data_IF_691345442229
#
_entry.id   IF_691345442229
#
_cell.length_a   1.000
_cell.length_b   1.000
_cell.length_c   1.000
_cell.angle_alpha   90.00
_cell.angle_beta   90.00
_cell.angle_gamma   90.00
#
_symmetry.space_group_name_H-M   'P 1'
#
loop_
_entity.id
_entity.type
_entity.pdbx_description
1 polymer ?
#
# COMPACT_ATOMS: atom_id res chain seq x y z
N UNK A 1 26.31 -16.16 3.39
CA UNK A 1 25.26 -15.14 3.78
C UNK A 1 23.94 -14.88 2.66
N UNK A 2 22.72 -15.87 2.86
CA UNK A 2 22.00 -16.39 1.87
C UNK A 2 20.41 -16.10 2.29
N UNK A 3 20.54 -16.21 3.59
CA UNK A 3 18.70 -16.68 4.28
C UNK A 3 17.73 -15.26 4.88
N UNK A 4 18.32 -14.23 4.23
CA UNK A 4 17.61 -12.67 4.36
C UNK A 4 16.06 -12.80 3.92
N UNK A 5 15.58 -13.93 2.31
CA UNK A 5 14.72 -13.51 1.76
C UNK A 5 13.82 -14.71 2.33
N UNK A 6 14.53 -16.09 2.84
CA UNK A 6 13.61 -17.10 3.49
C UNK A 6 12.91 -16.66 4.32
N UNK A 7 13.44 -16.06 5.07
CA UNK A 7 12.89 -15.51 6.37
C UNK A 7 11.40 -15.18 5.87
N UNK A 8 11.11 -14.88 5.05
CA UNK A 8 10.00 -13.96 4.77
C UNK A 8 8.89 -15.10 3.69
N UNK A 9 9.45 -15.82 3.39
CA UNK A 9 8.60 -17.05 2.25
C UNK A 9 7.04 -17.52 2.82
N UNK A 10 6.68 -17.16 3.91
CA UNK A 10 5.95 -17.56 4.39
C UNK A 10 4.25 -16.36 4.46
N UNK A 11 5.17 -15.52 4.02
CA UNK A 11 3.97 -13.99 3.89
C UNK A 11 4.00 -14.25 2.26
N UNK A 12 2.45 -13.27 2.24
CA UNK A 12 1.99 -13.60 0.83
C UNK A 12 2.47 -12.11 0.39
N UNK A 13 3.07 -12.82 -0.79
CA UNK A 13 4.10 -12.13 -2.02
C UNK A 13 3.45 -11.56 -3.02
N UNK A 14 3.96 -10.22 -3.39
CA UNK A 14 4.00 -10.26 -4.88
C UNK A 14 5.08 -9.69 -5.61
N UNK A 15 5.17 -10.59 -6.46
CA UNK A 15 6.08 -10.34 -7.78
C UNK A 15 6.35 -9.51 -8.94
N UNK A 16 6.56 -8.80 -9.37
CA UNK A 16 6.38 -7.91 -10.10
C UNK A 16 7.48 -8.13 -10.90
N UNK A 17 7.07 -7.74 -12.57
CA UNK A 17 8.45 -7.72 -13.37
C UNK A 17 8.03 -6.60 -14.80
N UNK A 18 8.62 -6.29 -15.58
CA UNK A 18 8.99 -5.82 -16.66
C UNK A 18 9.07 -7.24 -17.90
N UNK A 19 8.80 -6.77 -18.69
CA UNK A 19 8.62 -8.50 -20.13
C UNK A 19 10.11 -7.96 -20.77
N UNK A 20 10.04 -6.42 -20.96
CA UNK A 20 11.26 -5.75 -21.55
C UNK A 20 12.88 -5.96 -20.15
N UNK A 21 12.55 -6.10 -19.33
CA UNK A 21 13.71 -6.39 -18.20
C UNK A 21 14.61 -7.36 -18.83
N UNK A 22 15.74 -6.76 -18.90
CA UNK A 22 16.72 -7.74 -19.13
C UNK A 22 18.27 -8.35 -17.95
N UNK A 23 18.18 -7.68 -16.51
CA UNK A 23 18.89 -7.49 -15.41
C UNK A 23 17.89 -8.71 -14.81
N UNK A 24 16.88 -8.77 -14.86
CA UNK A 24 16.01 -9.83 -14.36
C UNK A 24 15.87 -11.12 -15.34
N UNK A 25 16.49 -12.36 -15.72
CA UNK A 25 16.95 -13.42 -15.61
C UNK A 25 15.39 -14.47 -15.38
N UNK A 26 15.00 -14.97 -16.27
CA UNK A 26 13.99 -16.68 -15.88
C UNK A 26 14.31 -17.18 -14.74
N UNK A 27 15.72 -17.58 -14.48
CA UNK A 27 16.10 -18.15 -13.51
C UNK A 27 15.50 -17.16 -12.15
N UNK A 28 15.75 -16.13 -12.19
CA UNK A 28 15.33 -15.17 -11.29
C UNK A 28 14.45 -15.28 -10.38
N UNK A 29 13.32 -15.21 -11.66
CA UNK A 29 11.98 -15.49 -11.38
C UNK A 29 11.64 -16.62 -10.76
N UNK A 30 12.49 -17.67 -11.55
CA UNK A 30 11.96 -19.13 -11.14
C UNK A 30 12.46 -19.91 -9.60
N UNK A 31 13.45 -18.94 -9.52
CA UNK A 31 14.17 -18.83 -7.91
C UNK A 31 12.95 -17.84 -7.11
N UNK A 32 12.64 -17.00 -7.35
CA UNK A 32 11.25 -16.17 -6.52
C UNK A 32 10.19 -16.86 -6.45
N UNK A 33 9.55 -17.48 -7.64
CA UNK A 33 8.19 -18.38 -7.56
C UNK A 33 8.54 -19.41 -6.90
N UNK A 34 9.83 -20.21 -6.70
CA UNK A 34 9.94 -21.35 -6.02
C UNK A 34 10.19 -21.00 -4.34
N UNK A 35 10.22 -20.09 -3.88
CA UNK A 35 10.90 -19.15 -2.85
C UNK A 35 9.20 -19.14 -2.01
N UNK A 36 8.68 -18.23 -2.30
CA UNK A 36 7.44 -17.98 -1.91
C UNK A 36 6.27 -18.74 -2.17
N UNK A 37 5.65 -19.51 -0.73
CA UNK A 37 4.49 -20.36 -1.30
C UNK A 37 3.29 -19.48 -1.53
N UNK A 38 2.77 -18.83 -1.03
CA UNK A 38 2.10 -17.92 -1.34
C UNK A 38 2.59 -16.52 -2.08
N UNK A 39 1.91 -16.75 -3.36
CA UNK A 39 2.27 -15.63 -4.49
C UNK A 39 1.84 -15.27 -5.18
N UNK A 40 1.46 -14.19 -5.88
CA UNK A 40 1.04 -13.70 -7.27
C UNK A 40 1.94 -13.28 -7.76
N UNK A 41 2.32 -13.31 -9.72
CA UNK A 41 3.10 -13.13 -10.26
C UNK A 41 2.46 -12.37 -11.37
N UNK A 42 2.84 -11.11 -11.44
CA UNK A 42 2.82 -9.77 -12.50
C UNK A 42 3.62 -9.70 -13.09
N UNK A 43 3.39 -9.39 -14.52
CA UNK A 43 4.38 -9.49 -15.92
C UNK A 43 3.45 -7.73 -16.44
N UNK A 44 4.30 -6.70 -16.72
CA UNK A 44 3.77 -5.91 -17.13
C UNK A 44 4.83 -5.76 -18.86
N UNK A 45 3.76 -6.10 -19.68
CA UNK A 45 3.97 -6.47 -21.20
C UNK A 45 4.78 -5.05 -21.64
N UNK A 46 6.32 -4.80 -22.64
CA UNK A 46 6.78 -3.73 -23.01
C UNK A 46 7.70 -2.97 -21.53
N UNK A 47 7.35 -3.44 -20.38
CA UNK A 47 7.93 -2.64 -19.38
C UNK A 47 9.49 -3.16 -19.23
N UNK A 48 10.59 -1.94 -19.14
CA UNK A 48 11.73 -2.08 -18.58
C UNK A 48 11.89 -2.10 -16.99
N UNK A 49 12.66 -2.02 -16.12
CA UNK A 49 13.15 -2.26 -14.42
C UNK A 49 12.10 -1.05 -14.01
N UNK A 50 11.40 -0.30 -14.26
CA UNK A 50 10.95 0.63 -13.72
C UNK A 50 9.37 0.56 -14.07
N UNK A 51 8.98 -0.78 -14.02
CA UNK A 51 7.74 -1.18 -14.24
C UNK A 51 6.54 -0.44 -13.80
N UNK A 52 6.71 0.45 -12.72
CA UNK A 52 5.61 1.44 -12.30
C UNK A 52 5.52 2.43 -12.96
N UNK A 53 6.50 3.48 -13.59
CA UNK A 53 6.57 4.26 -14.80
C UNK A 53 6.18 3.58 -15.91
N UNK A 54 6.18 2.53 -16.60
CA UNK A 54 6.41 2.18 -17.68
C UNK A 54 4.49 1.65 -17.67
N UNK A 55 4.26 0.79 -16.48
CA UNK A 55 3.08 0.33 -16.73
C UNK A 55 1.92 0.96 -15.56
N UNK A 56 1.47 1.74 -15.26
CA UNK A 56 0.71 2.56 -14.69
C UNK A 56 -0.34 1.60 -13.85
N UNK A 57 -0.95 0.28 -14.73
CA UNK A 57 -1.51 -0.56 -13.82
C UNK A 57 -1.27 -1.33 -13.17
N UNK A 58 -0.09 -1.29 -12.59
CA UNK A 58 0.82 -2.17 -11.78
C UNK A 58 0.09 -1.59 -10.08
N UNK A 59 -0.19 -0.74 -10.32
CA UNK A 59 -0.47 0.71 -9.24
C UNK A 59 -2.29 0.35 -8.90
N UNK A 60 -2.73 -0.52 -9.65
CA UNK A 60 -4.02 -0.73 -9.56
C UNK A 60 -3.80 -2.50 -8.77
N UNK A 61 -2.95 -3.38 -9.55
CA UNK A 61 -2.63 -4.10 -8.80
C UNK A 61 -2.29 -4.30 -7.34
N UNK A 62 -1.46 -3.72 -7.12
CA UNK A 62 -0.58 -3.28 -5.78
C UNK A 62 -1.82 -3.32 -4.68
N UNK A 63 -2.79 -2.16 -5.10
CA UNK A 63 -3.72 -1.44 -4.39
C UNK A 63 -5.61 -2.92 -4.46
N UNK A 64 -5.45 -3.49 -5.37
CA UNK A 64 -6.21 -4.48 -5.07
C UNK A 64 -5.89 -5.79 -4.25
N UNK A 65 -4.42 -5.54 -4.05
CA UNK A 65 -3.93 -7.02 -3.49
C UNK A 65 -3.73 -6.46 -1.57
N UNK A 66 -3.64 -5.16 -1.59
CA UNK A 66 -3.30 -4.60 -0.17
C UNK A 66 -4.90 -4.67 0.07
N UNK A 67 -6.04 -5.18 1.83
CA UNK A 67 -6.66 -4.80 1.76
C UNK A 67 -6.41 -3.12 2.25
N UNK A 68 -7.74 -2.18 2.16
CA UNK A 68 -7.82 -0.71 1.62
C UNK A 68 -7.26 -0.60 3.73
N UNK A 69 -6.27 0.41 3.85
CA UNK A 69 -5.76 0.79 5.03
C UNK A 69 -7.23 0.70 5.90
N UNK A 70 -7.17 -0.12 7.29
CA UNK A 70 -8.41 0.04 8.25
C UNK A 70 -8.45 1.61 8.24
N UNK A 71 -9.48 2.43 7.47
CA UNK A 71 -10.00 3.87 7.51
C UNK A 71 -10.65 3.97 8.78
N UNK A 72 -9.55 4.07 9.83
CA UNK A 72 -10.20 4.27 11.63
C UNK A 72 -11.39 5.55 10.75
N UNK A 73 -12.56 5.18 10.74
CA UNK A 73 -13.78 6.49 10.79
C UNK A 73 -12.99 7.91 11.31
N UNK A 74 -12.27 8.97 10.46
CA UNK A 74 -12.36 9.63 10.73
C UNK A 74 -13.57 10.48 11.62
N UNK A 75 -13.41 10.09 12.83
CA UNK A 75 -15.09 10.59 13.92
C UNK A 75 -15.09 11.08 13.26
N UNK A 76 -17.02 11.16 13.05
CA UNK A 76 -17.78 12.27 12.51
C UNK A 76 -17.64 13.72 12.95
N UNK A 77 -18.05 14.61 12.42
CA UNK A 77 -17.85 16.09 13.25
C UNK A 77 -19.17 15.76 13.48
N UNK A 78 -19.56 16.27 14.73
CA UNK A 78 -21.02 16.14 15.30
C UNK A 78 -21.07 17.28 16.06
N UNK A 79 -22.35 18.11 15.63
CA UNK A 79 -22.75 19.49 16.18
C UNK A 79 -22.73 19.09 17.90
N UNK A 80 -21.84 19.69 18.60
CA UNK A 80 -21.95 19.73 20.12
C UNK A 80 -23.49 20.52 20.76
N UNK A 81 -24.21 20.75 19.75
CA UNK A 81 -25.82 21.41 19.92
C UNK A 81 -26.47 21.51 18.95
N UNK A 82 -27.85 21.85 18.75
CA UNK A 82 -28.41 21.49 17.64
C UNK A 82 -28.24 22.97 16.58
N UNK A 83 -27.36 24.06 17.38
CA UNK A 83 -27.09 25.40 16.21
C UNK A 83 -25.46 25.84 17.04
N UNK A 84 -24.82 24.81 17.39
CA UNK A 84 -23.76 24.94 18.06
C UNK A 84 -22.24 24.89 17.34
N UNK A 85 -21.37 25.24 16.57
CA UNK A 85 -19.77 25.12 16.01
C UNK A 85 -20.13 23.41 15.60
N UNK A 86 -19.37 22.92 14.37
CA UNK A 86 -18.95 21.72 14.33
C UNK A 86 -17.82 21.33 14.53
N UNK A 87 -17.79 20.12 15.50
CA UNK A 87 -16.10 19.63 15.91
C UNK A 87 -15.34 18.64 15.66
N UNK A 88 -15.01 18.69 14.76
CA UNK A 88 -13.97 16.97 14.12
C UNK A 88 -12.55 16.63 15.21
N UNK A 89 -12.67 15.53 15.38
CA UNK A 89 -11.84 15.40 16.43
C UNK A 89 -10.20 14.79 14.91
N UNK A 90 -9.09 15.00 15.70
CA UNK A 90 -7.90 14.97 14.99
C UNK A 90 -7.61 13.35 14.42
N UNK A 91 -7.09 12.89 13.29
CA UNK A 91 -6.84 11.97 13.30
C UNK A 91 -5.36 11.45 14.37
N UNK A 92 -5.01 10.50 14.57
CA UNK A 92 -3.80 10.02 15.60
C UNK A 92 -2.60 10.56 15.29
N UNK A 93 -2.34 11.26 16.15
CA UNK A 93 -0.64 11.24 15.37
C UNK A 93 0.17 12.33 14.96
N UNK A 94 -1.03 13.68 15.16
CA UNK A 94 -0.16 15.20 14.97
C UNK A 94 0.04 15.68 16.17
N UNK A 95 1.56 16.45 15.88
CA UNK A 95 2.05 16.55 17.20
C UNK A 95 1.67 18.42 17.22
N UNK A 96 1.14 18.50 16.61
CA UNK A 96 0.67 19.93 16.64
C UNK A 96 -1.40 20.06 17.41
N UNK A 97 -1.32 19.17 17.76
CA UNK A 97 -3.08 19.06 18.27
C UNK A 97 -3.15 19.29 19.59
N UNK A 98 -2.40 20.51 20.59
CA UNK A 98 -2.52 20.47 22.07
C UNK A 98 -3.75 21.25 22.27
N UNK A 99 -4.62 21.20 21.34
CA UNK A 99 -6.43 21.77 21.39
C UNK A 99 -6.92 21.17 21.17
N UNK A 100 -7.72 20.35 22.13
CA UNK A 100 -8.89 19.15 21.96
C UNK A 100 -10.19 20.41 20.57
N UNK A 101 -10.59 19.53 19.66
CA UNK A 101 -11.07 20.08 19.03
C UNK A 101 -10.88 21.07 17.83
N UNK A 102 -10.43 21.19 16.91
CA UNK A 102 -11.18 22.14 15.75
C UNK A 102 -12.58 21.93 15.13
N UNK A 103 -13.03 23.20 15.94
CA UNK A 103 -14.40 23.24 16.16
C UNK A 103 -14.88 24.79 14.81
N UNK A 104 -15.38 24.79 13.78
CA UNK A 104 -15.57 25.30 13.19
C UNK A 104 -17.19 25.73 12.79
N UNK A 105 -16.98 27.32 12.95
CA UNK A 105 -18.19 28.36 12.86
C UNK A 105 -18.96 27.82 11.17
N UNK A 106 -20.34 27.34 11.23
CA UNK A 106 -20.65 27.38 9.71
C UNK A 106 -20.86 28.59 9.26
#
# INVERSE_FOLDING_TARGET
MGDGLVAFAHLPALIMWGEADTAFRRQARERLDSTFAEHDTVSAEGAGPYVESDSPGIVATIRNRAPPPAREPIGLCAPIRPSGPWCCPHPPGNPLADNDHHCYLS
#
